data_IF_882746374776
#
_entry.id   IF_882746374776
#
_cell.length_a   1.000
_cell.length_b   1.000
_cell.length_c   1.000
_cell.angle_alpha   90.00
_cell.angle_beta   90.00
_cell.angle_gamma   90.00
#
_symmetry.space_group_name_H-M   'P 1'
#
loop_
_entity.id
_entity.type
_entity.pdbx_description
1 polymer ?
#
# COMPACT_ATOMS: atom_id res chain seq x y z
N UNK A 1 49.19 -64.19 -27.02
CA UNK A 1 48.65 -63.26 -25.84
C UNK A 1 48.69 -62.03 -26.41
N UNK A 2 46.91 -61.36 -26.55
CA UNK A 2 46.53 -60.51 -26.48
C UNK A 2 46.05 -59.91 -25.31
N UNK A 3 46.44 -59.34 -24.46
CA UNK A 3 46.50 -58.31 -23.40
C UNK A 3 45.37 -57.28 -23.43
N UNK A 4 44.19 -57.35 -23.25
CA UNK A 4 42.96 -56.64 -23.54
C UNK A 4 43.06 -55.79 -21.85
N UNK A 5 43.47 -54.52 -22.03
CA UNK A 5 43.44 -53.05 -21.20
C UNK A 5 42.02 -52.77 -21.11
N UNK A 6 41.25 -53.36 -19.99
CA UNK A 6 39.50 -52.33 -19.74
C UNK A 6 40.00 -51.31 -18.86
N UNK A 7 39.44 -50.16 -20.11
CA UNK A 7 39.34 -48.56 -19.38
C UNK A 7 37.95 -48.38 -18.97
N UNK A 8 38.21 -48.67 -17.31
CA UNK A 8 37.20 -48.06 -16.57
C UNK A 8 36.92 -46.92 -16.56
N UNK A 9 35.51 -46.15 -17.36
CA UNK A 9 35.34 -44.74 -17.08
C UNK A 9 34.19 -44.02 -16.07
N UNK A 10 35.11 -43.78 -14.49
CA UNK A 10 34.37 -43.64 -13.81
C UNK A 10 33.46 -41.64 -14.11
N UNK A 11 32.43 -42.37 -14.75
CA UNK A 11 31.58 -41.04 -14.27
C UNK A 11 31.31 -40.18 -13.08
N UNK A 12 31.78 -39.44 -12.70
CA UNK A 12 31.59 -38.37 -11.82
C UNK A 12 30.16 -37.49 -11.68
N UNK A 13 28.69 -38.30 -11.38
CA UNK A 13 27.75 -37.64 -11.07
C UNK A 13 27.99 -36.46 -10.49
N UNK A 14 27.78 -35.21 -10.43
CA UNK A 14 27.87 -33.90 -9.99
C UNK A 14 26.28 -33.63 -9.69
N UNK A 15 26.05 -34.01 -7.96
CA UNK A 15 24.96 -33.61 -7.62
C UNK A 15 24.77 -31.81 -7.55
N UNK A 16 23.97 -30.99 -8.52
CA UNK A 16 23.99 -29.90 -8.56
C UNK A 16 22.76 -30.01 -7.45
N UNK A 17 22.91 -28.94 -6.52
CA UNK A 17 21.80 -28.53 -5.63
C UNK A 17 20.58 -28.25 -6.33
N UNK A 18 19.81 -28.54 -6.31
CA UNK A 18 18.26 -28.32 -6.58
C UNK A 18 18.15 -26.92 -5.32
N UNK A 19 18.34 -26.04 -5.82
CA UNK A 19 17.69 -25.20 -4.80
C UNK A 19 16.52 -24.68 -4.98
N UNK A 20 15.80 -25.19 -3.52
CA UNK A 20 14.52 -25.25 -3.37
C UNK A 20 13.92 -23.51 -3.63
N UNK A 21 13.20 -23.99 -4.69
CA UNK A 21 12.40 -22.90 -4.93
C UNK A 21 12.12 -21.87 -3.32
N UNK A 22 12.64 -20.72 -3.02
CA UNK A 22 11.99 -20.08 -1.73
C UNK A 22 10.61 -19.68 -2.01
N UNK A 23 9.71 -20.24 -0.90
CA UNK A 23 8.15 -19.42 -1.49
C UNK A 23 8.09 -17.94 -1.09
N UNK A 24 7.59 -17.16 -1.64
CA UNK A 24 7.51 -15.73 -1.56
C UNK A 24 6.94 -15.48 -0.18
N UNK A 25 7.42 -14.15 0.34
CA UNK A 25 7.11 -13.42 1.57
C UNK A 25 5.62 -12.88 1.06
N UNK A 26 4.59 -13.20 1.59
CA UNK A 26 3.22 -12.39 1.08
C UNK A 26 2.47 -11.52 1.66
N UNK A 27 2.57 -10.38 0.93
CA UNK A 27 2.57 -9.49 1.85
C UNK A 27 0.99 -8.77 1.39
N UNK A 28 0.06 -8.85 2.20
CA UNK A 28 -1.12 -7.78 1.93
C UNK A 28 -0.95 -6.08 2.01
N UNK A 29 -1.03 -5.23 1.17
CA UNK A 29 -0.62 -3.92 1.05
C UNK A 29 -1.83 -3.37 0.97
N UNK A 30 -2.12 -1.92 1.48
CA UNK A 30 -3.05 -1.03 1.42
C UNK A 30 -2.74 -0.32 0.15
N UNK A 31 -3.92 -0.34 -1.21
CA UNK A 31 -3.52 0.36 -2.51
C UNK A 31 -2.89 1.79 -2.43
N UNK A 32 -2.58 2.13 -1.49
CA UNK A 32 -1.75 3.84 -1.58
C UNK A 32 -0.38 3.20 -1.83
N UNK A 33 0.17 2.20 -1.33
CA UNK A 33 1.32 1.46 -1.48
C UNK A 33 1.84 0.88 -3.01
N UNK A 34 0.86 0.81 -3.64
CA UNK A 34 0.96 0.27 -5.07
C UNK A 34 2.15 0.49 -6.05
N UNK A 35 2.15 1.82 -6.24
CA UNK A 35 3.19 3.07 -6.72
C UNK A 35 4.37 2.39 -6.09
N UNK A 36 4.53 2.40 -5.26
CA UNK A 36 5.95 3.22 -3.74
C UNK A 36 6.24 1.33 -3.56
N UNK A 37 5.82 0.81 -2.94
CA UNK A 37 6.39 -0.20 -2.31
C UNK A 37 6.65 -1.93 -3.74
N UNK A 38 6.71 -2.17 -4.30
CA UNK A 38 7.17 -2.83 -5.74
C UNK A 38 8.53 -2.99 -5.74
N UNK A 39 9.31 -1.53 -6.39
CA UNK A 39 10.70 -1.38 -6.07
C UNK A 39 11.16 -1.66 -5.12
N UNK A 40 10.62 -1.48 -3.98
CA UNK A 40 11.11 -1.38 -2.38
C UNK A 40 11.57 -3.00 -2.18
N UNK A 41 10.30 -4.06 -2.47
CA UNK A 41 10.62 -5.46 -2.65
C UNK A 41 11.52 -6.03 -3.27
N UNK A 42 11.64 -5.38 -4.71
CA UNK A 42 13.07 -5.33 -5.36
C UNK A 42 14.18 -4.92 -4.50
N UNK A 43 14.50 -3.86 -4.12
CA UNK A 43 15.53 -3.94 -3.42
C UNK A 43 15.85 -4.44 -2.21
N UNK A 44 14.69 -5.08 -1.30
CA UNK A 44 15.11 -6.38 -0.14
C UNK A 44 15.38 -7.48 -0.38
N UNK A 45 14.61 -7.86 -1.77
CA UNK A 45 15.27 -8.74 -2.71
C UNK A 45 16.76 -8.89 -2.65
N UNK A 46 17.26 -8.08 -3.10
CA UNK A 46 18.28 -7.92 -3.56
C UNK A 46 19.49 -7.82 -2.16
N UNK A 47 18.99 -7.11 -1.04
CA UNK A 47 19.45 -7.00 -0.20
C UNK A 47 20.03 -8.16 0.64
N UNK A 48 18.64 -9.06 0.80
CA UNK A 48 18.43 -10.49 2.09
C UNK A 48 18.44 -11.24 0.44
N UNK A 49 18.20 -11.49 -0.58
CA UNK A 49 17.82 -12.43 -1.34
C UNK A 49 16.54 -13.12 -1.11
N UNK A 50 15.28 -13.07 -0.07
CA UNK A 50 14.28 -13.42 0.50
C UNK A 50 13.62 -12.48 -0.95
N UNK A 51 12.28 -13.14 -1.52
CA UNK A 51 11.59 -12.76 -2.51
C UNK A 51 10.30 -12.62 -1.68
N UNK A 52 9.75 -11.05 -1.81
CA UNK A 52 8.38 -10.44 -1.73
C UNK A 52 7.50 -10.64 -2.32
N UNK A 53 6.07 -10.75 -2.29
CA UNK A 53 5.20 -10.24 -3.54
C UNK A 53 4.20 -9.79 -2.62
N UNK A 54 3.42 -8.58 -3.32
CA UNK A 54 2.22 -7.78 -2.67
C UNK A 54 1.25 -7.85 -3.16
N UNK A 55 -0.31 -8.37 -2.55
CA UNK A 55 -1.62 -7.83 -2.97
C UNK A 55 -2.31 -6.68 -2.64
N UNK A 56 -2.56 -6.28 -3.64
CA UNK A 56 -2.63 -4.55 -3.17
C UNK A 56 -5.01 -4.10 -2.82
N UNK A 57 -5.19 -4.21 -2.04
CA UNK A 57 -6.73 -3.96 -1.76
C UNK A 57 -6.77 -2.88 -0.82
N UNK A 58 -8.02 -2.41 -0.85
CA UNK A 58 -8.60 -2.01 0.35
C UNK A 58 -8.12 -2.34 2.15
N UNK A 59 -7.65 -2.02 2.85
CA UNK A 59 -7.35 -2.18 4.26
C UNK A 59 -8.38 -3.15 4.45
N UNK A 60 -9.46 -2.86 4.71
CA UNK A 60 -10.68 -3.53 4.99
C UNK A 60 -11.27 -5.03 4.68
N UNK A 61 -10.71 -5.02 3.09
CA UNK A 61 -10.87 -6.20 2.15
C UNK A 61 -9.87 -6.87 2.95
N UNK A 62 -8.31 -6.97 2.74
CA UNK A 62 -7.46 -7.73 3.34
C UNK A 62 -7.55 -7.75 4.21
N UNK A 63 -8.12 -7.16 5.69
CA UNK A 63 -8.03 -7.63 6.63
C UNK A 63 -9.20 -8.59 6.44
N UNK A 64 -10.58 -8.71 6.57
CA UNK A 64 -11.68 -9.73 5.97
C UNK A 64 -11.15 -10.80 5.05
N UNK A 65 -9.72 -11.04 4.76
CA UNK A 65 -9.03 -12.16 3.62
C UNK A 65 -8.55 -12.56 4.73
N UNK A 66 -7.70 -11.90 5.96
CA UNK A 66 -6.98 -12.69 6.51
C UNK A 66 -7.48 -13.24 7.80
N UNK A 67 -8.49 -12.72 8.16
CA UNK A 67 -9.80 -13.21 8.87
C UNK A 67 -10.62 -14.50 8.52
N UNK A 68 -10.42 -14.64 7.01
CA UNK A 68 -10.95 -15.76 6.37
C UNK A 68 -9.85 -16.81 5.75
N UNK A 69 -8.70 -16.66 6.64
CA UNK A 69 -7.56 -17.21 6.44
C UNK A 69 -6.62 -17.44 5.21
N UNK A 70 -6.65 -16.24 4.24
CA UNK A 70 -5.60 -15.90 3.30
C UNK A 70 -4.23 -16.43 3.95
N UNK A 71 -3.65 -17.10 2.81
CA UNK A 71 -2.40 -16.90 3.37
C UNK A 71 -1.25 -15.75 3.54
N UNK A 72 -1.30 -14.61 4.06
CA UNK A 72 -0.52 -13.95 4.17
C UNK A 72 0.48 -13.82 5.31
N UNK A 73 1.85 -13.23 5.23
CA UNK A 73 2.62 -13.26 6.13
C UNK A 73 2.50 -11.99 6.89
N UNK A 74 2.65 -10.48 6.16
CA UNK A 74 2.86 -9.53 6.31
C UNK A 74 1.18 -8.50 6.12
N UNK A 75 1.15 -7.99 7.22
CA UNK A 75 -0.17 -6.62 6.49
C UNK A 75 0.02 -5.52 6.62
N UNK A 76 0.39 -4.54 5.73
CA UNK A 76 0.51 -3.29 5.51
C UNK A 76 -0.80 -2.75 5.73
N UNK A 77 -1.46 -1.81 6.30
CA UNK A 77 -2.93 -1.18 6.47
C UNK A 77 -2.61 0.18 6.14
N UNK A 78 -3.48 1.06 5.78
CA UNK A 78 -3.42 2.51 5.63
C UNK A 78 -3.80 3.18 6.71
N UNK A 79 -4.52 2.19 7.77
CA UNK A 79 -4.66 2.67 9.18
C UNK A 79 -3.89 1.73 10.44
N UNK A 80 -4.47 2.26 11.27
CA UNK A 80 -4.20 1.08 12.80
C UNK A 80 -5.45 0.49 13.32
N UNK A 81 -6.50 0.54 12.91
CA UNK A 81 -7.79 -0.04 12.90
C UNK A 81 -8.16 -1.60 12.52
N UNK A 82 -7.71 -1.55 11.41
CA UNK A 82 -7.91 -2.96 10.62
C UNK A 82 -6.78 -3.96 11.31
N UNK A 83 -5.39 -3.48 11.60
CA UNK A 83 -4.17 -4.33 12.16
C UNK A 83 -4.78 -4.86 13.54
N UNK A 84 -5.22 -3.75 14.03
CA UNK A 84 -5.46 -3.97 15.85
C UNK A 84 -6.72 -5.17 15.94
N UNK A 85 -7.74 -4.57 15.15
CA UNK A 85 -8.35 -5.94 15.37
C UNK A 85 -8.30 -7.31 14.84
N UNK A 86 -6.58 -7.38 13.76
CA UNK A 86 -6.25 -8.88 13.88
C UNK A 86 -5.70 -9.04 15.07
N UNK A 87 -5.19 -8.13 15.65
CA UNK A 87 -4.50 -8.48 16.88
C UNK A 87 -5.22 -9.07 17.55
N UNK A 88 -6.75 -8.22 18.09
CA UNK A 88 -7.78 -8.50 19.47
C UNK A 88 -8.11 -9.60 18.56
N UNK A 89 -8.05 -10.40 17.97
CA UNK A 89 -8.84 -11.89 17.14
C UNK A 89 -7.67 -13.00 17.47
N UNK A 90 -6.52 -12.96 17.82
CA UNK A 90 -5.22 -13.62 17.76
C UNK A 90 -5.09 -14.09 16.19
N UNK A 91 -5.57 -13.44 15.34
CA UNK A 91 -4.97 -13.55 13.88
C UNK A 91 -3.34 -12.89 13.82
N UNK A 92 -3.38 -11.65 14.36
CA UNK A 92 -2.44 -11.19 14.07
C UNK A 92 -1.14 -10.89 15.44
N UNK A 93 0.16 -10.62 14.96
CA UNK A 93 0.84 -10.04 16.39
C UNK A 93 1.41 -8.58 15.78
N UNK A 94 1.63 -7.78 17.11
CA UNK A 94 1.96 -6.55 16.87
C UNK A 94 3.66 -7.18 16.29
N UNK A 95 4.52 -6.55 15.61
CA UNK A 95 5.42 -7.03 15.29
C UNK A 95 6.88 -6.22 15.78
N UNK A 96 6.81 -5.74 16.86
CA UNK A 96 8.13 -4.92 17.76
C UNK A 96 7.88 -5.60 19.01
N UNK A 97 7.23 -6.25 19.76
CA UNK A 97 7.45 -7.30 21.03
C UNK A 97 6.45 -8.20 20.90
N UNK A 98 6.46 -9.31 21.75
CA UNK A 98 5.58 -10.23 22.60
C UNK A 98 4.88 -9.59 22.95
N UNK A 99 4.47 -8.53 23.91
CA UNK A 99 3.77 -7.74 24.66
C UNK A 99 2.88 -7.06 24.31
N UNK A 100 3.25 -6.47 22.86
CA UNK A 100 3.05 -4.94 21.96
C UNK A 100 1.41 -5.79 21.60
N UNK A 101 -0.02 -4.76 22.15
CA UNK A 101 -1.07 -5.07 21.70
C UNK A 101 -1.13 -3.95 20.39
N UNK A 102 -0.20 -3.44 20.38
CA UNK A 102 -0.21 -2.43 19.15
C UNK A 102 0.19 -2.36 17.85
N UNK A 103 -0.62 -2.21 16.43
CA UNK A 103 0.34 -1.96 15.31
C UNK A 103 1.75 -1.11 15.18
N UNK A 104 2.37 -1.42 14.47
CA UNK A 104 3.78 -1.01 14.52
C UNK A 104 3.84 0.49 13.62
N UNK A 105 3.31 1.51 13.68
CA UNK A 105 3.36 2.64 12.59
C UNK A 105 4.70 2.68 11.73
N UNK A 106 4.32 2.58 10.14
CA UNK A 106 5.58 2.28 9.81
C UNK A 106 5.95 3.61 8.51
N UNK A 107 4.46 4.43 8.21
CA UNK A 107 4.45 5.76 7.89
C UNK A 107 2.97 6.69 8.09
N UNK A 108 2.77 7.69 7.58
CA UNK A 108 1.76 8.46 7.22
C UNK A 108 1.18 9.00 6.09
N UNK A 109 0.53 8.50 5.75
CA UNK A 109 -0.67 8.77 4.43
C UNK A 109 -0.87 10.36 4.35
N UNK A 110 -0.92 11.00 2.92
CA UNK A 110 -1.43 12.32 2.40
C UNK A 110 -2.89 12.28 1.71
N UNK A 111 -3.41 12.67 1.91
CA UNK A 111 -4.44 12.87 1.41
C UNK A 111 -4.64 14.43 0.02
N UNK A 112 -4.81 14.49 -1.34
CA UNK A 112 -4.40 15.37 -2.28
C UNK A 112 -6.02 15.37 -3.12
N UNK A 113 -6.54 16.79 -3.14
CA UNK A 113 -7.22 17.08 -4.32
C UNK A 113 -6.26 17.22 -5.54
N UNK A 114 -6.97 16.04 -6.64
CA UNK A 114 -6.00 15.89 -7.96
C UNK A 114 -7.09 16.45 -9.12
N UNK A 115 -6.59 16.98 -10.16
CA UNK A 115 -7.48 17.33 -10.96
C UNK A 115 -6.46 17.06 -12.49
N UNK A 116 -6.82 17.04 -13.60
CA UNK A 116 -6.50 17.00 -14.95
C UNK A 116 -6.00 18.29 -15.57
N UNK A 117 -5.00 18.25 -16.46
CA UNK A 117 -4.29 19.87 -17.17
C UNK A 117 -5.70 19.63 -17.83
N UNK A 118 -5.58 20.77 -18.37
CA UNK A 118 -6.42 21.42 -19.56
C UNK A 118 -7.67 20.87 -19.45
N UNK A 119 -8.05 20.49 -18.46
CA UNK A 119 -9.84 20.73 -17.91
C UNK A 119 -10.52 21.68 -17.46
N UNK A 120 -12.03 22.38 -17.90
CA UNK A 120 -12.36 22.99 -18.17
C UNK A 120 -12.64 23.93 -16.17
N UNK A 121 -12.63 22.61 -15.21
CA UNK A 121 -11.83 23.37 -13.96
C UNK A 121 -11.02 23.95 -14.05
N UNK A 122 -11.03 24.81 -12.68
CA UNK A 122 -10.09 25.52 -12.47
C UNK A 122 -8.61 24.83 -11.78
N UNK A 123 -7.60 25.00 -11.31
CA UNK A 123 -6.78 24.50 -10.77
C UNK A 123 -7.00 23.71 -9.13
N UNK A 124 -6.42 22.49 -9.00
CA UNK A 124 -6.64 21.58 -7.31
C UNK A 124 -6.44 23.18 -6.73
N UNK A 125 -7.69 23.48 -5.89
CA UNK A 125 -7.18 24.11 -4.45
C UNK A 125 -8.61 23.73 -3.68
N UNK A 126 -9.00 24.49 -2.36
CA UNK A 126 -10.38 23.75 -1.68
C UNK A 126 -11.51 24.92 -2.12
N UNK A 127 -11.13 25.66 -3.18
CA UNK A 127 -12.05 26.01 -4.03
C UNK A 127 -12.96 25.23 -4.86
N UNK A 128 -12.26 24.75 -5.39
CA UNK A 128 -12.59 23.51 -6.47
C UNK A 128 -13.58 23.02 -6.12
N UNK A 129 -13.53 22.23 -4.96
CA UNK A 129 -14.54 21.62 -4.52
C UNK A 129 -15.82 22.33 -4.27
N UNK A 130 -15.63 23.60 -4.55
CA UNK A 130 -17.02 24.72 -4.51
C UNK A 130 -17.66 24.54 -5.90
N UNK A 131 -16.65 24.64 -6.71
CA UNK A 131 -16.98 24.84 -8.43
C UNK A 131 -18.31 24.02 -8.81
N UNK A 132 -19.39 24.83 -9.35
CA UNK A 132 -20.28 24.24 -10.07
C UNK A 132 -19.73 23.60 -11.65
N UNK A 133 -18.68 23.69 -12.10
CA UNK A 133 -18.61 22.71 -13.01
C UNK A 133 -18.12 21.48 -12.54
N UNK A 134 -18.13 21.12 -11.19
CA UNK A 134 -17.03 19.76 -10.61
C UNK A 134 -18.47 18.82 -10.98
N UNK A 135 -18.50 17.74 -11.48
CA UNK A 135 -19.70 17.33 -11.37
C UNK A 135 -19.53 15.80 -11.12
N UNK A 136 -18.61 15.20 -11.29
CA UNK A 136 -17.72 14.27 -10.68
C UNK A 136 -16.68 13.95 -9.88
N UNK A 137 -16.51 13.71 -9.01
CA UNK A 137 -15.56 13.57 -7.75
C UNK A 137 -15.07 12.25 -7.03
N UNK A 138 -14.06 11.56 -7.21
CA UNK A 138 -13.74 10.27 -7.26
C UNK A 138 -13.22 10.56 -5.75
N UNK A 139 -13.69 9.26 -5.02
CA UNK A 139 -13.44 8.81 -3.47
C UNK A 139 -13.01 7.55 -3.31
N UNK A 140 -12.40 7.28 -3.02
CA UNK A 140 -12.41 5.49 -2.19
C UNK A 140 -13.68 5.42 -1.51
N UNK A 141 -14.20 4.42 -1.38
CA UNK A 141 -15.24 3.68 -0.58
C UNK A 141 -14.66 3.66 0.98
N UNK A 142 -15.57 4.70 1.96
CA UNK A 142 -15.11 4.99 3.28
C UNK A 142 -15.58 4.10 4.39
N UNK A 143 -16.24 2.98 3.60
CA UNK A 143 -16.42 1.83 4.17
C UNK A 143 -15.24 0.94 4.58
N UNK A 144 -14.59 1.15 3.16
CA UNK A 144 -13.32 0.04 3.08
C UNK A 144 -12.13 0.15 3.23
N UNK A 145 -12.11 1.77 3.09
CA UNK A 145 -11.03 2.80 3.01
C UNK A 145 -10.28 3.48 3.65
N UNK A 146 -9.28 3.38 4.31
CA UNK A 146 -8.83 4.76 5.19
C UNK A 146 -9.23 5.67 4.40
N UNK A 147 -8.31 6.33 3.01
CA UNK A 147 -8.18 7.49 2.67
C UNK A 147 -9.62 7.82 2.06
N UNK A 148 -10.43 7.08 2.17
CA UNK A 148 -12.08 7.56 1.61
C UNK A 148 -12.68 8.12 2.88
N UNK A 149 -12.54 7.33 4.27
CA UNK A 149 -12.75 8.18 5.37
C UNK A 149 -11.94 9.60 5.92
N UNK A 150 -10.82 9.20 5.40
CA UNK A 150 -10.19 10.69 5.53
C UNK A 150 -10.87 11.67 4.52
N UNK A 151 -11.35 11.40 3.11
CA UNK A 151 -11.89 12.27 2.55
C UNK A 151 -13.08 12.56 3.08
N UNK A 152 -14.23 11.90 3.53
CA UNK A 152 -15.56 12.21 4.27
C UNK A 152 -15.24 13.03 4.97
N UNK A 153 -14.16 12.82 6.24
CA UNK A 153 -13.93 13.81 6.79
C UNK A 153 -13.16 14.84 6.81
N UNK A 154 -12.78 15.21 6.03
CA UNK A 154 -12.21 16.52 4.93
C UNK A 154 -13.29 17.11 4.37
N UNK A 155 -14.48 16.54 3.89
CA UNK A 155 -15.24 17.48 3.21
C UNK A 155 -16.21 17.57 4.30
N UNK A 156 -16.61 16.87 5.40
CA UNK A 156 -17.20 17.25 6.63
C UNK A 156 -17.51 18.43 7.29
N UNK A 157 -15.61 18.19 7.53
CA UNK A 157 -15.35 19.98 8.14
C UNK A 157 -15.13 21.01 7.12
N UNK A 158 -15.07 21.14 5.87
CA UNK A 158 -15.34 21.82 5.37
C UNK A 158 -16.68 22.01 5.06
N UNK A 159 -17.84 21.67 5.55
CA UNK A 159 -19.21 21.65 4.97
C UNK A 159 -19.83 21.60 3.55
N UNK A 160 -19.43 20.44 3.10
CA UNK A 160 -19.26 20.40 1.68
C UNK A 160 -19.51 18.76 1.58
N UNK A 161 -19.62 17.60 2.36
CA UNK A 161 -20.21 16.42 2.23
C UNK A 161 -21.62 16.29 1.18
N UNK A 162 -22.32 17.47 2.00
CA UNK A 162 -24.23 16.48 1.15
C UNK A 162 -24.03 16.73 0.22
N UNK A 163 -23.40 18.52 0.13
CA UNK A 163 -23.24 19.38 -1.39
C UNK A 163 -22.87 18.16 -2.75
N UNK A 164 -21.48 17.64 -2.01
CA UNK A 164 -20.74 16.65 -2.74
C UNK A 164 -21.27 15.34 -3.29
N UNK A 165 -21.75 14.63 -2.02
CA UNK A 165 -22.06 13.08 -2.04
C UNK A 165 -23.09 12.87 -3.53
N UNK A 166 -23.67 13.71 -3.86
CA UNK A 166 -24.80 13.19 -5.05
C UNK A 166 -23.69 12.91 -6.64
N UNK A 167 -22.52 13.51 -6.29
CA UNK A 167 -21.65 13.55 -7.06
C UNK A 167 -20.48 12.70 -6.90
N UNK A 168 -20.72 11.85 -6.27
CA UNK A 168 -19.04 10.88 -5.63
C UNK A 168 -19.04 9.41 -6.69
N UNK A 169 -18.25 9.64 -7.46
CA UNK A 169 -17.56 8.39 -7.95
C UNK A 169 -16.62 7.59 -6.98
N UNK A 170 -17.59 6.45 -6.46
CA UNK A 170 -17.29 5.54 -5.23
C UNK A 170 -16.02 4.79 -5.85
N UNK A 171 -14.75 4.48 -5.76
CA UNK A 171 -13.80 3.13 -5.75
C UNK A 171 -13.65 2.52 -5.08
N UNK A 172 -13.62 1.26 -5.28
CA UNK A 172 -13.33 0.10 -4.46
C UNK A 172 -12.13 0.25 -3.29
N UNK A 173 -11.51 1.40 -3.42
CA UNK A 173 -9.72 1.50 -2.89
C UNK A 173 -9.13 2.66 -3.70
N UNK A 174 -7.98 3.37 -2.91
CA UNK A 174 -7.75 4.72 -3.35
C UNK A 174 -6.78 4.49 -4.60
N UNK A 175 -6.51 3.50 -5.10
CA UNK A 175 -6.03 3.49 -6.25
C UNK A 175 -6.71 3.60 -7.30
N UNK A 176 -7.81 2.94 -7.43
CA UNK A 176 -9.02 2.80 -8.16
C UNK A 176 -9.30 4.07 -8.18
N UNK A 177 -9.81 4.93 -7.41
CA UNK A 177 -9.88 6.30 -7.29
C UNK A 177 -9.03 7.36 -8.11
N UNK A 178 -7.80 6.98 -7.97
CA UNK A 178 -6.57 7.13 -8.94
C UNK A 178 -7.09 7.11 -10.16
N UNK A 179 -7.41 6.04 -10.49
CA UNK A 179 -7.35 5.36 -11.71
C UNK A 179 -8.84 6.31 -12.95
N UNK A 180 -10.01 6.58 -11.91
CA UNK A 180 -11.20 7.59 -11.88
C UNK A 180 -10.98 8.77 -12.68
N UNK A 181 -10.08 9.34 -12.07
CA UNK A 181 -9.54 10.83 -12.26
C UNK A 181 -8.97 10.85 -13.65
N UNK A 182 -7.73 9.79 -13.82
CA UNK A 182 -6.85 10.06 -14.71
C UNK A 182 -7.54 9.11 -16.28
N UNK A 183 -8.35 8.49 -15.85
CA UNK A 183 -9.29 7.70 -17.25
C UNK A 183 -9.91 8.79 -17.66
N UNK A 184 -10.75 10.07 -16.81
CA UNK A 184 -11.71 10.70 -16.97
C UNK A 184 -12.98 10.49 -16.52
N UNK A 185 -13.15 9.36 -15.97
CA UNK A 185 -14.34 8.94 -15.54
C UNK A 185 -14.83 9.98 -14.18
N UNK A 186 -14.07 10.79 -13.63
CA UNK A 186 -14.40 11.57 -12.75
C UNK A 186 -13.98 13.06 -12.99
N UNK A 187 -13.97 14.34 -12.58
CA UNK A 187 -13.28 15.16 -12.86
C UNK A 187 -12.33 15.45 -12.26
N UNK A 188 -12.21 15.48 -11.17
CA UNK A 188 -11.82 15.26 -9.74
C UNK A 188 -11.84 14.71 -8.84
N UNK A 189 -10.74 14.11 -7.84
CA UNK A 189 -10.53 12.88 -6.99
C UNK A 189 -9.75 13.39 -5.71
N UNK A 190 -10.16 12.64 -4.93
CA UNK A 190 -9.47 12.84 -3.50
C UNK A 190 -8.85 11.52 -3.24
N UNK A 191 -7.08 11.74 -3.91
CA UNK A 191 -6.70 10.62 -3.86
C UNK A 191 -5.28 10.74 -2.87
N UNK A 192 -4.29 9.77 -3.20
CA UNK A 192 -3.22 9.44 -2.05
C UNK A 192 -2.32 10.70 -2.66
N UNK A 193 -1.28 11.14 -2.27
CA UNK A 193 -0.19 11.75 -2.67
C UNK A 193 0.68 10.97 -3.11
N UNK A 194 0.81 9.53 -2.87
CA UNK A 194 1.84 8.44 -3.74
C UNK A 194 1.06 7.94 -5.13
N UNK A 195 -0.23 8.28 -5.25
CA UNK A 195 -0.30 8.12 -6.30
C UNK A 195 -0.57 9.27 -7.60
N UNK A 196 -0.39 10.39 -6.67
CA UNK A 196 -0.48 11.29 -7.39
C UNK A 196 0.72 12.13 -8.15
N UNK A 197 2.20 11.87 -7.10
CA UNK A 197 3.36 11.60 -7.18
C UNK A 197 3.79 10.70 -8.56
N UNK A 198 3.00 9.31 -8.84
CA UNK A 198 3.62 9.04 -9.74
C UNK A 198 3.71 9.70 -11.60
N UNK A 199 4.57 9.20 -12.43
CA UNK A 199 5.05 9.86 -13.43
C UNK A 199 4.01 9.86 -14.20
N UNK A 200 2.77 9.34 -14.27
CA UNK A 200 1.51 9.13 -15.28
C UNK A 200 0.69 10.53 -14.34
N UNK A 201 0.40 10.31 -13.41
CA UNK A 201 -0.74 11.47 -12.44
C UNK A 201 0.09 12.68 -12.68
N UNK A 202 1.54 12.73 -12.20
CA UNK A 202 2.76 13.83 -12.16
C UNK A 202 2.53 14.86 -13.93
N UNK A 203 2.67 13.94 -14.41
CA UNK A 203 2.42 14.54 -16.36
C UNK A 203 1.12 15.33 -16.68
N UNK A 204 0.08 14.29 -16.33
CA UNK A 204 -1.41 14.77 -16.87
C UNK A 204 -2.09 15.40 -16.04
N UNK A 205 -1.91 15.78 -15.08
CA UNK A 205 -2.59 16.61 -13.91
C UNK A 205 -1.58 17.39 -12.83
N UNK A 206 -2.53 18.01 -12.12
CA UNK A 206 -2.07 18.75 -10.73
C UNK A 206 -2.50 18.29 -9.29
N UNK A 207 -2.36 18.65 -8.50
CA UNK A 207 -2.73 18.57 -7.34
C UNK A 207 -2.47 19.63 -6.25
N UNK A 208 -3.33 19.20 -5.29
CA UNK A 208 -3.59 20.15 -3.45
C UNK A 208 -3.60 19.51 -2.77
N UNK A 209 -2.76 20.05 -1.76
CA UNK A 209 -2.69 19.12 -0.46
C UNK A 209 -3.35 19.15 0.03
N UNK A 210 -4.50 18.44 0.68
CA UNK A 210 -5.98 18.80 1.46
C UNK A 210 -4.83 18.83 3.12
N UNK A 211 -5.18 20.06 3.66
CA UNK A 211 -4.92 20.22 5.14
C UNK A 211 -5.26 19.33 6.15
N UNK A 212 -4.49 19.40 7.39
CA UNK A 212 -3.94 17.87 7.79
C UNK A 212 -4.96 18.17 8.84
N UNK A 213 -5.47 19.44 8.90
CA UNK A 213 -6.49 19.69 10.27
C UNK A 213 -7.66 19.32 9.77
N UNK A 214 -8.22 18.90 8.54
CA UNK A 214 -9.28 18.58 8.06
C UNK A 214 -9.96 17.16 8.22
N UNK A 215 -9.29 16.34 8.54
CA UNK A 215 -9.09 14.56 8.23
C UNK A 215 -8.17 14.19 9.99
N UNK A 216 -8.95 13.03 10.34
CA UNK A 216 -7.69 12.41 10.90
C UNK A 216 -6.55 11.42 10.49
N UNK A 217 -4.80 11.88 11.20
CA UNK A 217 -4.10 11.32 10.73
C UNK A 217 -4.45 9.98 9.79
N UNK A 218 -3.99 9.41 8.63
CA UNK A 218 -3.80 8.52 8.13
C UNK A 218 -2.34 7.80 8.38
N UNK A 219 -2.66 6.83 9.18
CA UNK A 219 -1.28 6.59 10.57
C UNK A 219 -1.35 4.65 9.89
N UNK A 220 0.05 4.56 8.81
CA UNK A 220 0.01 3.47 8.42
C UNK A 220 0.01 2.32 9.00
N UNK A 221 -0.68 0.93 9.77
CA UNK A 221 0.21 -0.02 10.41
C UNK A 221 0.09 -0.96 10.12
N UNK A 222 1.64 -1.46 10.25
CA UNK A 222 2.01 -3.16 10.44
C UNK A 222 1.83 -4.26 11.24
N UNK A 223 1.32 -5.69 10.83
CA UNK A 223 1.42 -6.26 11.63
C UNK A 223 1.93 -7.71 11.10
N UNK A 224 2.34 -8.63 11.94
CA UNK A 224 2.33 -9.79 11.03
C UNK A 224 1.50 -10.97 11.53
N UNK A 225 0.64 -11.78 10.60
CA UNK A 225 -0.38 -12.39 10.44
C UNK A 225 0.44 -14.02 11.25
N UNK A 226 -0.28 -14.47 12.49
CA UNK A 226 0.08 -14.95 13.74
C UNK A 226 0.36 -16.28 12.74
N UNK A 227 -0.59 -16.95 11.54
CA UNK A 227 -0.11 -18.17 11.04
C UNK A 227 0.87 -18.35 9.98
N UNK A 228 1.62 -17.00 9.86
CA UNK A 228 2.48 -17.36 9.02
C UNK A 228 3.74 -18.32 9.77
N UNK A 229 4.54 -18.85 8.43
CA UNK A 229 5.57 -19.64 8.86
C UNK A 229 7.02 -19.11 8.32
N UNK A 230 6.78 -17.87 7.96
CA UNK A 230 7.84 -17.35 7.32
C UNK A 230 8.45 -15.90 8.21
N UNK A 231 8.24 -16.07 9.81
CA UNK A 231 7.91 -14.74 10.84
C UNK A 231 9.44 -14.24 10.40
N UNK A 232 10.53 -14.69 10.39
CA UNK A 232 12.20 -14.23 10.35
C UNK A 232 11.91 -13.23 9.47
N UNK A 233 11.60 -13.88 8.16
CA UNK A 233 11.69 -13.01 6.37
C UNK A 233 10.64 -11.69 6.98
N UNK A 234 9.26 -12.08 7.25
CA UNK A 234 8.19 -10.65 7.77
C UNK A 234 8.83 -9.68 8.56
N UNK A 235 9.56 -10.29 9.76
CA UNK A 235 10.23 -9.22 10.57
C UNK A 235 11.28 -8.64 9.80
N UNK A 236 12.16 -8.97 9.24
CA UNK A 236 13.59 -8.55 8.26
C UNK A 236 13.10 -7.69 7.37
N UNK A 237 11.58 -7.81 6.53
CA UNK A 237 10.91 -6.78 5.59
C UNK A 237 10.64 -5.58 6.28
N UNK A 238 10.10 -5.72 7.40
CA UNK A 238 9.42 -4.86 8.71
C UNK A 238 10.48 -3.88 8.91
N UNK A 239 11.58 -4.33 9.79
CA UNK A 239 12.96 -3.61 9.84
C UNK A 239 13.36 -2.94 8.47
N UNK A 240 13.28 -3.65 7.91
CA UNK A 240 13.83 -2.78 6.12
C UNK A 240 13.05 -1.82 5.80
N UNK A 241 11.56 -1.65 5.86
CA UNK A 241 10.53 -0.71 6.02
C UNK A 241 11.17 0.51 6.53
N UNK A 242 11.65 -0.11 8.06
CA UNK A 242 11.51 1.39 9.11
C UNK A 242 12.99 1.59 8.95
N UNK A 243 13.81 1.02 8.07
CA UNK A 243 15.43 1.78 7.99
C UNK A 243 15.51 3.19 7.77
N UNK A 244 16.17 4.03 7.81
CA UNK A 244 16.51 5.25 7.32
C UNK A 244 16.61 5.74 5.87
N UNK A 245 17.32 4.71 4.85
CA UNK A 245 17.21 4.68 3.82
C UNK A 245 15.74 4.51 3.18
N UNK A 246 14.95 3.72 3.72
CA UNK A 246 13.77 3.36 3.06
C UNK A 246 12.84 4.31 3.38
N UNK A 247 12.73 4.89 5.18
CA UNK A 247 11.77 6.12 5.44
C UNK A 247 12.31 7.09 4.23
N UNK A 248 13.81 7.64 4.21
CA UNK A 248 13.83 8.59 3.26
C UNK A 248 13.00 8.65 1.41
N UNK A 249 13.23 7.19 1.13
CA UNK A 249 12.53 7.24 -0.04
C UNK A 249 10.72 7.13 -0.01
N UNK A 250 10.36 6.48 1.27
CA UNK A 250 8.58 6.50 1.43
C UNK A 250 8.22 7.87 1.34
N UNK A 251 9.22 9.05 2.26
CA UNK A 251 9.14 10.54 2.17
C UNK A 251 9.10 11.18 0.11
N UNK A 252 9.91 10.58 -0.30
CA UNK A 252 10.00 11.09 -1.87
C UNK A 252 8.86 11.24 -2.16
N UNK A 253 8.46 9.34 -1.79
CA UNK A 253 7.14 9.09 -2.98
C UNK A 253 5.84 9.14 -2.15
N UNK A 254 5.91 10.33 -1.09
CA UNK A 254 4.49 11.39 -0.97
C UNK A 254 4.45 10.51 0.39
N UNK A 255 4.51 9.90 1.35
CA UNK A 255 4.19 9.29 2.68
C UNK A 255 4.93 10.33 3.73
N UNK A 256 4.39 10.08 4.54
CA UNK A 256 5.37 10.86 5.70
C UNK A 256 5.91 9.89 6.53
N UNK A 257 7.59 9.52 6.79
CA UNK A 257 8.24 9.11 7.81
C UNK A 257 7.42 9.10 8.95
N UNK A 258 7.94 7.81 9.61
CA UNK A 258 8.21 8.06 11.36
C UNK A 258 9.26 8.36 12.13
N UNK A 259 10.71 8.66 11.53
CA UNK A 259 11.80 8.92 12.13
C UNK A 259 12.41 10.05 10.95
#
# INVERSE_FOLDING_TARGET
MSFRMLLSILVALTLMPTGSAQTPLRVAAAADLEPVLPPLLEQFRQATGIRAEATFQASAVLATQIQNGAPFDLFLSADLSYPKRLIDAGLADAAGSADSTTPIVYAKGTLVLWARKGSTLPPPSLDLLRDPGLKRLAIANPDRAPYGRAAVSALTSLKLYDALKPRFVTAENISQAAQFVDSGNADAGLISLTSALTPRLASSGSYFVIPRSLYPPIEQGAVLVSKTTQRAAAHQLLDFLLSAPVQAQLAKSGLTPVH
#
